data_IF_360916143901
#
_entry.id   IF_360916143901
#
_cell.length_a   1.000
_cell.length_b   1.000
_cell.length_c   1.000
_cell.angle_alpha   90.00
_cell.angle_beta   90.00
_cell.angle_gamma   90.00
#
_symmetry.space_group_name_H-M   'P 1'
#
loop_
_entity.id
_entity.type
_entity.pdbx_description
1 polymer ?
#
# COMPACT_ATOMS: atom_id res chain seq x y z
N UNK A 1 6.48 -8.14 37.84
CA UNK A 1 6.13 -7.53 36.17
C UNK A 1 6.23 -7.89 34.84
N UNK A 2 5.20 -8.27 34.43
CA UNK A 2 5.46 -9.40 33.15
C UNK A 2 5.77 -8.39 32.32
N UNK A 3 6.82 -8.17 31.36
CA UNK A 3 6.90 -8.01 29.92
C UNK A 3 6.08 -8.73 29.22
N UNK A 4 4.54 -8.35 28.88
CA UNK A 4 4.12 -8.49 27.32
C UNK A 4 5.46 -8.03 26.28
N UNK A 5 5.54 -9.58 25.95
CA UNK A 5 6.01 -9.62 24.37
C UNK A 5 5.02 -9.50 22.99
N UNK A 6 4.60 -8.08 22.90
CA UNK A 6 3.71 -7.98 22.11
C UNK A 6 4.86 -7.59 21.09
N UNK A 7 4.19 -9.07 20.14
CA UNK A 7 5.05 -9.82 18.81
C UNK A 7 5.12 -8.06 18.16
N UNK A 8 6.04 -7.96 17.21
CA UNK A 8 6.00 -7.05 15.66
C UNK A 8 4.48 -7.48 14.84
N UNK A 9 3.34 -6.86 14.65
CA UNK A 9 2.47 -7.32 13.43
C UNK A 9 2.70 -6.48 12.18
N UNK A 10 3.28 -7.32 11.32
CA UNK A 10 3.18 -7.05 9.89
C UNK A 10 1.83 -6.94 9.19
N UNK A 11 1.46 -5.66 8.41
CA UNK A 11 0.16 -5.99 7.53
C UNK A 11 0.89 -5.74 5.97
N UNK A 12 0.77 -7.11 5.37
CA UNK A 12 0.88 -7.14 3.62
C UNK A 12 -0.29 -6.63 2.85
N UNK A 13 -0.25 -5.19 2.10
CA UNK A 13 -0.73 -4.98 0.96
C UNK A 13 -0.33 -5.17 -0.20
N UNK A 14 -0.74 -5.67 -0.86
CA UNK A 14 -0.82 -5.66 -2.78
C UNK A 14 -1.31 -4.54 -3.56
N UNK A 15 -0.69 -4.43 -4.44
CA UNK A 15 -0.58 -3.16 -5.09
C UNK A 15 -2.25 -3.38 -5.85
N UNK A 16 -3.04 -2.31 -5.69
CA UNK A 16 -4.10 -1.97 -6.48
C UNK A 16 -4.29 -2.59 -8.01
N UNK A 17 -5.40 -2.79 -9.04
CA UNK A 17 -5.40 -3.21 -9.86
C UNK A 17 -4.28 -2.06 -11.02
N UNK A 18 -3.76 -2.66 -11.55
CA UNK A 18 -2.59 -2.56 -12.70
C UNK A 18 -3.42 -2.16 -13.86
N UNK A 19 -2.98 -1.12 -15.11
CA UNK A 19 -3.15 -1.32 -16.25
C UNK A 19 -3.01 -2.60 -17.05
N UNK A 20 -1.80 -3.48 -16.79
CA UNK A 20 -1.80 -4.31 -17.20
C UNK A 20 -2.64 -5.79 -16.66
N UNK A 21 -2.22 -5.74 -15.93
CA UNK A 21 -3.65 -6.00 -14.80
C UNK A 21 -4.96 -6.56 -15.80
N UNK A 22 -5.67 -5.21 -15.90
CA UNK A 22 -6.74 -5.18 -16.98
C UNK A 22 -6.57 -6.08 -18.11
N UNK A 23 -5.61 -5.39 -18.60
CA UNK A 23 -5.29 -6.25 -19.95
C UNK A 23 -4.87 -7.43 -20.21
N UNK A 24 -4.64 -8.43 -18.88
CA UNK A 24 -4.53 -9.58 -18.85
C UNK A 24 -3.00 -9.57 -19.32
N UNK A 25 -2.28 -8.83 -19.02
CA UNK A 25 -0.64 -8.59 -19.39
C UNK A 25 0.43 -9.11 -18.14
N UNK A 26 1.02 -10.45 -18.37
CA UNK A 26 2.02 -10.20 -16.93
C UNK A 26 3.52 -9.40 -17.12
N UNK A 27 3.71 -8.94 -15.91
CA UNK A 27 4.14 -7.52 -15.63
C UNK A 27 6.00 -7.89 -15.46
N UNK A 28 6.14 -8.78 -14.59
CA UNK A 28 7.49 -9.10 -13.98
C UNK A 28 7.53 -7.50 -13.10
N UNK A 29 9.12 -7.11 -13.36
CA UNK A 29 9.79 -6.44 -12.77
C UNK A 29 9.78 -4.93 -13.02
N UNK A 30 8.78 -4.97 -14.17
CA UNK A 30 8.77 -3.87 -15.51
C UNK A 30 7.97 -2.82 -14.18
N UNK A 31 8.57 -1.34 -14.67
CA UNK A 31 7.73 -0.10 -13.97
C UNK A 31 7.09 0.14 -14.80
N UNK A 32 6.70 -0.28 -16.20
CA UNK A 32 5.74 0.41 -17.42
C UNK A 32 4.14 0.67 -16.64
N UNK A 33 3.64 -0.09 -15.86
CA UNK A 33 2.17 0.00 -15.63
C UNK A 33 2.02 1.00 -14.81
N UNK A 34 0.67 1.55 -14.68
CA UNK A 34 0.25 2.27 -13.16
C UNK A 34 -1.31 2.30 -12.91
N UNK A 35 -1.77 2.19 -12.26
CA UNK A 35 -2.81 1.89 -11.35
C UNK A 35 -3.97 2.33 -12.18
N UNK A 36 -4.86 1.81 -12.30
CA UNK A 36 -6.25 1.82 -13.25
C UNK A 36 -6.81 2.66 -12.06
N UNK A 37 -8.06 3.46 -12.11
CA UNK A 37 -9.13 4.19 -11.64
C UNK A 37 -9.53 2.89 -10.43
N UNK A 38 -9.91 1.88 -10.80
CA UNK A 38 -10.39 0.72 -10.20
C UNK A 38 -9.54 0.74 -9.09
N UNK A 39 -8.08 0.48 -9.38
CA UNK A 39 -7.24 0.37 -8.52
C UNK A 39 -7.15 1.46 -7.66
N UNK A 40 -6.83 2.33 -7.56
CA UNK A 40 -6.86 3.67 -7.15
C UNK A 40 -7.73 4.03 -5.66
N UNK A 41 -9.22 3.59 -6.62
CA UNK A 41 -10.50 3.56 -5.68
C UNK A 41 -10.11 2.46 -4.71
N UNK A 42 -9.62 1.43 -4.88
CA UNK A 42 -9.43 0.20 -4.25
C UNK A 42 -8.95 0.49 -3.36
N UNK A 43 -7.49 1.10 -3.92
CA UNK A 43 -6.44 1.48 -2.20
C UNK A 43 -6.72 2.71 -1.68
N UNK A 44 -7.74 3.86 -1.75
CA UNK A 44 -8.69 4.70 -0.85
C UNK A 44 -9.34 3.60 0.14
N UNK A 45 -10.23 2.86 -0.64
CA UNK A 45 -10.69 2.39 0.21
C UNK A 45 -10.19 1.34 1.42
N UNK A 46 -8.92 0.74 0.93
CA UNK A 46 -8.15 0.25 2.02
C UNK A 46 -7.14 0.84 3.00
N UNK A 47 -6.72 2.22 2.65
CA UNK A 47 -6.62 3.34 3.69
C UNK A 47 -7.37 3.77 4.59
N UNK A 48 -8.77 3.89 4.38
CA UNK A 48 -10.46 4.27 5.05
C UNK A 48 -10.11 3.18 6.14
N UNK A 49 -9.82 1.64 5.81
CA UNK A 49 -10.29 0.43 6.30
C UNK A 49 -9.10 0.45 7.44
N UNK A 50 -7.73 1.10 7.51
CA UNK A 50 -6.67 0.58 7.80
C UNK A 50 -6.67 2.24 9.18
N UNK A 51 -7.17 3.09 8.71
CA UNK A 51 -7.18 4.57 9.44
C UNK A 51 -7.00 4.32 10.68
N UNK A 52 -7.99 3.94 11.85
CA UNK A 52 -8.34 3.48 12.54
C UNK A 52 -7.04 2.78 13.33
N UNK A 53 -5.94 2.32 12.54
CA UNK A 53 -4.62 1.89 12.86
C UNK A 53 -3.01 2.25 13.02
N UNK A 54 -2.89 2.42 14.25
CA UNK A 54 -1.22 3.05 14.48
C UNK A 54 -0.22 1.97 13.88
N UNK A 55 0.81 2.77 12.84
CA UNK A 55 1.99 2.43 12.14
C UNK A 55 3.15 3.31 12.99
N UNK A 56 4.30 1.99 13.06
CA UNK A 56 5.35 2.56 13.39
C UNK A 56 6.22 3.15 12.32
N UNK A 57 5.89 2.58 10.82
CA UNK A 57 6.75 2.63 9.76
C UNK A 57 5.56 1.97 8.61
N UNK A 58 5.80 2.15 7.41
CA UNK A 58 5.54 2.27 6.45
C UNK A 58 6.23 1.76 5.02
N UNK A 59 6.38 0.80 4.43
CA UNK A 59 7.34 0.35 3.29
C UNK A 59 6.95 0.20 2.15
N UNK A 60 7.07 0.47 0.98
CA UNK A 60 6.92 0.54 -0.25
C UNK A 60 7.90 -0.22 -1.13
N UNK A 61 7.74 -0.87 -2.18
CA UNK A 61 8.75 -1.02 -3.14
C UNK A 61 9.25 0.37 -4.09
N UNK A 62 10.21 0.20 -5.17
CA UNK A 62 10.46 1.40 -6.41
C UNK A 62 9.56 1.11 -7.60
N UNK A 63 8.07 -0.13 -7.53
CA UNK A 63 7.40 0.46 -8.72
C UNK A 63 6.36 1.05 -8.44
N UNK A 64 5.87 2.21 -9.58
CA UNK A 64 4.68 2.66 -9.54
C UNK A 64 3.73 2.42 -9.44
N UNK A 65 3.34 1.04 -9.47
CA UNK A 65 1.61 0.43 -9.29
C UNK A 65 2.11 0.35 -7.48
N UNK A 66 2.62 0.08 -6.62
CA UNK A 66 3.06 0.46 -5.50
C UNK A 66 3.07 1.06 -4.89
N UNK A 67 4.20 2.04 -5.33
CA UNK A 67 4.15 3.85 -5.04
C UNK A 67 2.26 4.25 -4.86
N UNK A 68 1.93 4.18 -6.24
CA UNK A 68 1.04 4.79 -6.18
C UNK A 68 -0.16 4.05 -5.20
N UNK A 69 -0.36 2.85 -5.26
CA UNK A 69 -1.17 2.47 -3.86
C UNK A 69 -1.41 3.15 -2.87
N UNK A 70 0.72 3.08 -2.22
CA UNK A 70 0.67 3.69 -0.96
C UNK A 70 0.36 4.85 -0.97
N UNK A 71 0.12 5.92 -1.92
CA UNK A 71 -0.01 7.15 -1.77
C UNK A 71 -1.60 7.77 -1.68
N UNK A 72 -2.02 6.21 -2.41
CA UNK A 72 -3.34 6.98 -2.50
C UNK A 72 -4.59 6.25 -1.20
N UNK A 73 -3.26 5.05 -0.49
CA UNK A 73 -3.79 4.37 1.19
C UNK A 73 -3.64 5.74 2.05
N UNK A 74 -2.41 6.24 1.80
CA UNK A 74 -1.97 6.91 3.31
C UNK A 74 -2.67 8.44 3.28
N UNK A 75 -3.53 8.63 1.67
CA UNK A 75 -4.16 10.29 1.70
C UNK A 75 -5.61 9.86 2.78
N UNK A 76 -5.87 8.83 3.04
CA UNK A 76 -7.21 8.21 3.91
C UNK A 76 -6.73 8.20 5.03
N UNK A 77 -5.40 8.23 5.82
CA UNK A 77 -4.98 8.03 6.91
C UNK A 77 -4.58 9.21 7.70
N UNK A 78 -5.26 9.70 8.64
CA UNK A 78 -4.15 10.64 9.63
C UNK A 78 -4.46 9.90 10.82
N UNK A 79 -2.97 10.69 11.32
CA UNK A 79 -2.01 11.72 10.67
C UNK A 79 -1.29 10.98 10.10
N UNK A 80 -0.56 12.01 9.22
CA UNK A 80 0.38 11.43 7.65
C UNK A 80 1.57 10.73 8.38
N UNK A 81 1.87 9.06 7.99
CA UNK A 81 3.06 8.51 8.45
C UNK A 81 3.80 8.77 7.35
N UNK A 82 5.06 8.61 8.04
CA UNK A 82 6.52 9.02 7.12
C UNK A 82 6.48 7.69 6.36
N UNK A 83 7.11 7.74 5.15
CA UNK A 83 6.89 6.62 4.34
C UNK A 83 8.68 6.21 3.64
N UNK A 84 8.69 5.36 4.40
CA UNK A 84 9.98 4.70 3.61
C UNK A 84 10.19 3.83 2.26
N UNK A 85 11.12 4.07 1.74
CA UNK A 85 11.31 3.34 0.52
C UNK A 85 12.30 2.22 0.59
N UNK A 86 12.08 1.09 -0.14
CA UNK A 86 13.16 -0.06 -0.27
C UNK A 86 13.06 -0.36 -1.47
#
# INVERSE_FOLDING_TARGET
MLRINLGTRVILVRHGESTFNAQHRHQGSSDISVLTEIGRSAARQTGTFLSGLSFDAVYTSSLKRTQQTTSEMLAMMQPAIELNKI
#
